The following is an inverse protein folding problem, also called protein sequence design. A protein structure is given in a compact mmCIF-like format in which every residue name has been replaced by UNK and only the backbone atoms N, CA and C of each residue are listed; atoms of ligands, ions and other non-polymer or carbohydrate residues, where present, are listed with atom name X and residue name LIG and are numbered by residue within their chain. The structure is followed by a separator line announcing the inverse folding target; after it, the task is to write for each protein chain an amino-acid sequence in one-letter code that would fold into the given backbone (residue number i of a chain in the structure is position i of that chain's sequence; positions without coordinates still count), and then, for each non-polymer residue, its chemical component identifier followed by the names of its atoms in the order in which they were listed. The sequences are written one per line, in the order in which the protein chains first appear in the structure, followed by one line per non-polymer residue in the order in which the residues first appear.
data_IF_143840205855
#
_entry.id   IF_143840205855
#
_cell.length_a   1.000
_cell.length_b   1.000
_cell.length_c   1.000
_cell.angle_alpha   90.00
_cell.angle_beta   90.00
_cell.angle_gamma   90.00
#
_symmetry.space_group_name_H-M   'P 1'
#
loop_
_entity.id
_entity.type
_entity.pdbx_description
1 polymer ?
#
# COMPACT_ATOMS: atom_id res chain seq x y z
N UNK A 1 -3.80 -3.55 -16.75
CA UNK A 1 -4.28 -4.94 -17.20
C UNK A 1 -4.35 -5.62 -15.86
N UNK A 2 -5.78 -5.59 -15.43
CA UNK A 2 -5.49 -6.71 -14.50
C UNK A 2 -4.73 -8.04 -14.37
N UNK A 3 -3.76 -8.39 -13.83
CA UNK A 3 -3.49 -9.46 -13.22
C UNK A 3 -4.37 -10.37 -12.91
N UNK A 4 -5.33 -10.02 -12.30
CA UNK A 4 -6.26 -10.44 -11.37
C UNK A 4 -6.42 -12.66 -11.22
N UNK A 5 -6.46 -12.63 -12.89
CA UNK A 5 -6.70 -14.30 -12.82
C UNK A 5 -5.70 -15.09 -13.19
N UNK A 6 -4.18 -14.73 -12.91
CA UNK A 6 -2.98 -14.92 -12.74
C UNK A 6 -2.35 -15.26 -11.47
N UNK A 7 -2.92 -14.48 -10.55
CA UNK A 7 -2.23 -14.54 -9.53
C UNK A 7 -2.91 -15.24 -8.05
N UNK A 8 -2.15 -16.19 -7.56
CA UNK A 8 -2.66 -16.30 -6.27
C UNK A 8 -1.97 -15.62 -5.62
N UNK A 9 -2.39 -15.72 -4.34
CA UNK A 9 -2.12 -14.82 -3.19
C UNK A 9 -1.82 -15.88 -1.73
N UNK A 10 -0.88 -15.77 -1.06
CA UNK A 10 -0.17 -16.80 -0.20
C UNK A 10 -0.07 -16.35 1.16
N UNK A 11 -0.20 -16.10 2.07
CA UNK A 11 -0.55 -15.28 3.13
C UNK A 11 1.71 -15.56 3.80
N UNK A 12 1.73 -17.03 3.48
CA UNK A 12 2.82 -17.96 4.00
C UNK A 12 4.01 -17.71 2.90
N UNK A 13 3.86 -17.40 1.58
CA UNK A 13 4.49 -17.62 0.62
C UNK A 13 4.77 -16.28 -0.36
N UNK A 14 3.59 -15.06 -0.62
CA UNK A 14 3.77 -14.12 -1.20
C UNK A 14 3.00 -14.68 -2.29
N UNK A 15 2.76 -13.35 -3.28
CA UNK A 15 2.00 -13.59 -4.51
C UNK A 15 2.80 -13.87 -5.26
N UNK A 16 1.81 -14.60 -6.29
CA UNK A 16 2.66 -16.12 -7.04
C UNK A 16 1.79 -16.08 -8.09
N UNK A 17 2.58 -15.70 -9.25
CA UNK A 17 2.32 -15.20 -10.24
C UNK A 17 2.76 -15.76 -11.91
N UNK A 18 2.74 -15.57 -13.34
CA UNK A 18 3.31 -16.22 -14.11
C UNK A 18 3.84 -14.79 -15.25
N UNK A 19 5.35 -15.16 -15.32
CA UNK A 19 5.86 -13.87 -16.16
C UNK A 19 5.07 -13.75 -17.56
N UNK A 20 4.55 -12.54 -18.40
CA UNK A 20 4.34 -12.38 -18.97
C UNK A 20 4.71 -12.08 -20.37
N UNK A 21 6.03 -12.31 -20.16
CA UNK A 21 7.29 -12.28 -21.42
C UNK A 21 7.37 -13.70 -21.88
N UNK A 22 7.69 -15.08 -20.35
CA UNK A 22 7.78 -16.16 -20.70
C UNK A 22 7.22 -17.44 -19.91
N UNK A 23 5.71 -16.71 -19.17
CA UNK A 23 5.37 -17.76 -18.72
C UNK A 23 5.58 -18.42 -17.28
N UNK A 24 6.72 -18.22 -17.31
CA UNK A 24 7.31 -18.71 -15.97
C UNK A 24 6.72 -18.74 -14.36
N UNK A 25 6.42 -19.20 -13.53
CA UNK A 25 6.21 -18.90 -12.48
C UNK A 25 6.86 -18.00 -11.94
N UNK A 26 6.88 -17.17 -11.03
CA UNK A 26 7.21 -16.32 -10.36
C UNK A 26 6.50 -16.05 -8.78
N UNK A 27 7.43 -15.99 -7.87
CA UNK A 27 7.04 -16.15 -6.39
C UNK A 27 7.43 -14.75 -5.91
N UNK A 28 7.03 -14.01 -5.53
CA UNK A 28 7.31 -12.09 -5.08
C UNK A 28 6.62 -12.34 -3.93
N UNK A 29 8.27 -13.08 -2.66
CA UNK A 29 7.56 -13.01 -1.34
C UNK A 29 8.18 -11.65 -0.62
N UNK A 30 7.63 -11.05 0.05
CA UNK A 30 8.03 -9.65 1.17
C UNK A 30 9.50 -9.73 1.24
N UNK A 31 10.24 -10.68 1.64
CA UNK A 31 11.75 -10.62 1.35
C UNK A 31 12.04 -9.93 -0.01
N UNK A 32 11.66 -10.80 -0.86
CA UNK A 32 12.25 -10.73 -2.45
C UNK A 32 11.92 -8.98 -2.94
N UNK A 33 10.74 -8.69 -2.38
CA UNK A 33 10.09 -7.31 -3.59
C UNK A 33 10.95 -6.19 -2.36
N UNK A 34 11.83 -6.49 -0.88
CA UNK A 34 12.61 -5.57 -0.27
C UNK A 34 13.52 -5.92 -0.92
N UNK A 35 14.40 -7.10 -1.08
CA UNK A 35 15.57 -7.17 -2.32
C UNK A 35 15.70 -6.71 -3.37
N UNK A 36 14.70 -6.73 -3.92
CA UNK A 36 14.41 -5.99 -5.62
C UNK A 36 14.71 -4.59 -5.25
N UNK A 37 13.58 -4.05 -4.61
CA UNK A 37 13.91 -2.84 -4.46
C UNK A 37 15.46 -2.13 -4.03
N UNK A 38 16.13 -2.89 -3.20
CA UNK A 38 17.39 -2.49 -2.42
C UNK A 38 18.25 -2.51 -3.23
N UNK A 39 18.52 -3.59 -4.16
CA UNK A 39 18.99 -3.56 -6.03
C UNK A 39 19.01 -2.73 -6.73
N UNK A 40 18.04 -2.13 -6.91
CA UNK A 40 17.60 -1.00 -7.85
C UNK A 40 17.82 0.81 -6.98
N UNK A 41 17.91 0.46 -5.85
CA UNK A 41 18.79 1.13 -4.65
C UNK A 41 17.68 2.74 -4.64
N UNK A 42 16.38 2.38 -4.87
CA UNK A 42 15.76 3.08 -4.39
C UNK A 42 15.75 3.37 -3.14
N UNK A 43 15.47 5.02 -2.64
CA UNK A 43 15.54 5.75 -1.43
C UNK A 43 14.70 5.57 -0.23
N UNK A 44 12.86 5.10 -1.22
CA UNK A 44 12.00 4.76 -0.24
C UNK A 44 11.73 3.18 -0.74
N UNK A 45 11.39 2.58 0.27
CA UNK A 45 10.67 1.09 0.01
C UNK A 45 9.32 1.14 0.31
N UNK A 46 8.81 0.32 -0.19
CA UNK A 46 7.45 0.09 0.18
C UNK A 46 7.51 -1.17 0.55
N UNK A 47 6.46 -1.42 1.49
CA UNK A 47 6.51 -3.11 2.03
C UNK A 47 5.28 -3.75 0.83
N UNK A 48 5.55 -4.96 0.86
CA UNK A 48 4.74 -5.73 -0.25
C UNK A 48 3.13 -6.01 0.98
N UNK A 49 1.92 -5.43 0.00
CA UNK A 49 0.44 -5.57 0.49
C UNK A 49 -0.06 -6.22 -0.32
N UNK A 50 -1.17 -6.60 0.17
CA UNK A 50 -2.55 -7.50 -0.63
C UNK A 50 -3.56 -5.87 -0.96
N UNK A 51 -4.11 -5.95 -2.01
CA UNK A 51 -4.64 -4.56 -2.59
C UNK A 51 -5.97 -5.30 -3.00
N UNK A 52 -7.14 -5.36 -2.40
CA UNK A 52 -8.09 -6.27 -2.69
C UNK A 52 -8.50 -4.98 -3.88
N UNK A 53 -10.02 -5.29 -4.63
CA UNK A 53 -10.80 -4.43 -5.29
C UNK A 53 -11.76 -3.97 -4.11
N UNK A 54 -12.18 -2.59 -5.02
CA UNK A 54 -13.28 -1.69 -4.26
C UNK A 54 -14.48 -2.66 -3.82
N UNK A 55 -14.78 -3.43 -5.06
CA UNK A 55 -16.02 -4.46 -4.71
C UNK A 55 -16.00 -5.20 -4.01
N UNK A 56 -14.82 -5.92 -3.28
CA UNK A 56 -14.75 -7.04 -1.96
C UNK A 56 -15.51 -6.73 -1.30
N UNK A 57 -16.44 -7.67 -0.37
CA UNK A 57 -16.77 -7.75 1.03
C UNK A 57 -16.29 -7.34 2.25
N UNK A 58 -15.99 -7.30 3.28
CA UNK A 58 -15.60 -6.99 4.80
C UNK A 58 -14.92 -8.48 4.86
N UNK A 59 -15.37 -9.49 4.67
CA UNK A 59 -14.27 -10.36 5.15
C UNK A 59 -13.60 -10.82 4.60
N UNK A 60 -13.03 -10.69 2.53
CA UNK A 60 -12.15 -10.34 1.97
C UNK A 60 -11.17 -9.01 2.25
N UNK A 61 -11.71 -8.12 2.66
CA UNK A 61 -10.66 -6.84 3.08
C UNK A 61 -9.94 -7.03 4.16
N UNK A 62 -11.15 -7.37 5.32
CA UNK A 62 -10.42 -8.16 6.57
C UNK A 62 -8.91 -8.90 6.23
N UNK A 63 -9.15 -10.17 5.78
CA UNK A 63 -8.56 -11.07 5.07
C UNK A 63 -6.91 -10.15 4.42
N UNK A 64 -7.43 -8.92 3.54
CA UNK A 64 -5.91 -8.68 2.97
C UNK A 64 -5.46 -7.77 3.89
N UNK A 65 -6.26 -7.04 5.12
CA UNK A 65 -5.71 -6.19 5.52
C UNK A 65 -4.52 -7.52 7.10
N UNK A 66 -5.04 -8.68 7.02
CA UNK A 66 -4.01 -9.32 8.10
C UNK A 66 -2.93 -10.06 7.09
N UNK A 67 -2.65 -10.05 5.95
CA UNK A 67 -2.14 -10.80 4.93
C UNK A 67 -0.98 -9.52 4.87
N UNK A 68 -1.02 -8.30 4.85
CA UNK A 68 -0.60 -6.88 4.08
C UNK A 68 -0.04 -6.89 5.63
N UNK A 69 -0.44 -6.79 7.17
CA UNK A 69 -0.19 -6.97 8.26
C UNK A 69 1.58 -7.74 8.34
N UNK A 70 1.12 -9.18 8.00
CA UNK A 70 1.90 -9.98 8.22
C UNK A 70 3.26 -9.80 6.84
N UNK A 71 2.55 -9.98 5.83
CA UNK A 71 3.79 -9.27 4.86
C UNK A 71 4.60 -8.10 5.52
N UNK A 72 4.06 -6.69 5.98
CA UNK A 72 4.31 -6.16 6.22
C UNK A 72 6.17 -6.21 7.37
N UNK A 73 5.39 -7.28 8.65
CA UNK A 73 6.65 -7.37 9.45
C UNK A 73 7.65 -8.05 8.84
N UNK A 74 7.21 -8.98 7.80
CA UNK A 74 8.17 -9.61 7.07
C UNK A 74 9.41 -8.84 6.57
N UNK A 75 8.38 -7.49 5.48
CA UNK A 75 9.29 -6.94 4.74
C UNK A 75 10.21 -6.09 6.12
N UNK A 76 9.61 -5.44 7.16
CA UNK A 76 10.77 -4.99 8.20
C UNK A 76 11.54 -5.63 8.29
N UNK A 77 11.54 -7.32 8.75
CA UNK A 77 12.70 -7.85 9.43
C UNK A 77 13.71 -8.12 8.40
N UNK A 78 13.16 -7.71 6.73
CA UNK A 78 14.70 -7.81 5.83
C UNK A 78 14.93 -6.77 5.69
N UNK A 79 14.03 -5.71 5.25
CA UNK A 79 14.43 -4.19 5.46
C UNK A 79 15.70 -4.14 6.34
N UNK A 80 15.26 -4.36 7.77
CA UNK A 80 16.27 -4.20 8.64
C UNK A 80 16.68 -2.67 9.17
N UNK A 81 17.76 -2.47 9.83
CA UNK A 81 18.34 -0.87 9.97
C UNK A 81 18.84 -0.29 8.72
N UNK A 82 18.80 0.71 8.64
CA UNK A 82 19.31 1.57 7.04
C UNK A 82 18.65 3.38 7.90
N UNK A 83 20.08 3.99 7.81
CA UNK A 83 19.98 5.34 7.59
C UNK A 83 19.67 5.93 6.39
N UNK A 84 20.01 5.54 5.19
CA UNK A 84 19.69 6.38 4.05
C UNK A 84 18.87 5.89 3.28
N UNK A 85 17.55 4.76 3.62
CA UNK A 85 16.38 4.54 3.14
C UNK A 85 14.86 4.55 4.09
N UNK A 86 14.34 4.80 3.96
CA UNK A 86 13.05 4.89 4.56
C UNK A 86 12.09 3.89 4.03
N UNK A 87 11.60 2.71 4.89
CA UNK A 87 10.67 1.71 4.69
C UNK A 87 9.17 2.27 5.18
N UNK A 88 8.15 2.44 3.93
CA UNK A 88 6.91 2.78 4.32
C UNK A 88 5.94 1.82 4.43
N UNK A 89 5.19 1.71 5.29
CA UNK A 89 3.78 0.78 5.37
C UNK A 89 2.71 1.32 4.53
N UNK A 90 2.08 0.09 4.17
CA UNK A 90 0.98 0.37 3.46
C UNK A 90 -0.06 -0.06 4.23
N UNK A 91 -1.66 1.00 3.83
CA UNK A 91 -2.58 0.42 4.92
C UNK A 91 -3.62 0.00 3.74
N UNK A 92 -4.33 -0.53 4.08
CA UNK A 92 -5.65 -1.35 3.58
C UNK A 92 -7.11 -1.12 4.68
N UNK A 93 -8.13 -1.35 4.00
CA UNK A 93 -9.30 -1.34 4.41
C UNK A 93 -10.90 -0.74 3.17
N UNK A 94 -10.34 -0.53 1.88
CA UNK A 94 -11.29 0.14 1.41
C UNK A 94 -11.72 1.36 1.42
N UNK A 95 -13.14 1.59 1.49
CA UNK A 95 -13.93 2.34 1.83
C UNK A 95 -14.17 2.61 3.47
N UNK A 96 -13.97 1.55 4.37
CA UNK A 96 -14.60 1.21 5.26
C UNK A 96 -13.74 1.96 6.65
N UNK A 97 -14.22 3.02 7.23
CA UNK A 97 -13.53 3.48 8.09
C UNK A 97 -12.57 2.96 9.58
N UNK A 98 -13.82 1.92 10.02
CA UNK A 98 -13.45 1.70 11.05
C UNK A 98 -12.00 0.33 10.92
N UNK A 99 -12.33 -0.71 9.49
CA UNK A 99 -10.87 -0.82 8.70
C UNK A 99 -9.77 -0.68 8.85
N UNK A 100 -9.74 0.55 8.03
CA UNK A 100 -8.74 1.60 7.95
C UNK A 100 -7.57 1.85 9.42
N UNK A 101 -8.56 2.29 10.05
CA UNK A 101 -7.93 2.46 11.68
C UNK A 101 -7.56 1.06 12.24
N UNK A 102 -8.54 0.37 11.70
CA UNK A 102 -7.42 -1.05 12.34
C UNK A 102 -6.19 -1.53 11.43
N UNK A 103 -5.95 -1.12 10.28
CA UNK A 103 -4.86 -1.35 9.56
C UNK A 103 -4.01 -0.15 9.86
N UNK A 104 -3.86 1.09 9.92
CA UNK A 104 -3.09 1.82 10.33
C UNK A 104 -2.16 1.56 11.72
N UNK A 105 -3.52 1.31 12.75
CA UNK A 105 -2.80 0.76 14.32
C UNK A 105 -1.91 -0.60 14.03
N UNK A 106 -2.40 -1.24 13.38
CA UNK A 106 -1.36 -2.46 13.37
C UNK A 106 -0.38 -2.20 12.75
N UNK A 107 -0.07 -1.56 11.60
CA UNK A 107 1.36 -0.54 11.02
C UNK A 107 1.83 0.08 12.24
N UNK A 108 1.54 1.18 12.85
CA UNK A 108 1.86 1.51 14.06
C UNK A 108 2.55 1.17 14.93
N UNK A 109 2.04 -0.27 15.05
CA UNK A 109 2.58 -1.02 15.96
C UNK A 109 4.03 -1.99 15.17
N UNK A 110 4.17 -2.06 13.95
CA UNK A 110 5.47 -2.09 13.40
C UNK A 110 6.07 -1.16 13.63
N UNK A 111 5.53 -0.05 13.38
CA UNK A 111 6.68 1.18 13.17
C UNK A 111 7.66 1.35 11.97
N UNK A 112 6.83 2.24 10.89
CA UNK A 112 7.80 2.68 9.95
C UNK A 112 7.92 3.73 9.52
N UNK A 113 9.06 4.34 8.65
CA UNK A 113 9.55 5.42 8.57
C UNK A 113 8.74 6.62 7.76
N UNK A 114 7.19 6.06 7.17
CA UNK A 114 6.04 6.81 6.44
C UNK A 114 5.01 5.66 6.27
N UNK A 115 4.04 6.16 6.00
CA UNK A 115 2.91 5.43 6.18
C UNK A 115 2.15 6.10 4.66
N UNK A 116 1.56 4.61 3.76
CA UNK A 116 1.12 4.67 2.50
C UNK A 116 -0.23 4.56 2.58
N UNK A 117 -1.58 5.74 2.54
CA UNK A 117 -2.87 5.04 1.63
C UNK A 117 -3.18 3.99 0.84
N UNK A 118 -2.86 2.86 1.02
CA UNK A 118 -3.21 2.04 -0.38
C UNK A 118 -4.66 1.44 -0.55
N UNK A 119 -5.02 0.41 -1.71
CA UNK A 119 -6.40 0.61 -1.83
C UNK A 119 -7.56 1.71 -2.47
N UNK A 120 -6.89 2.64 -2.17
CA UNK A 120 -8.00 4.19 -3.41
C UNK A 120 -7.48 4.34 -4.60
N UNK A 121 -7.47 4.84 -5.63
CA UNK A 121 -7.48 5.07 -6.80
C UNK A 121 -7.81 3.63 -7.99
N UNK A 122 -8.74 2.85 -7.22
CA UNK A 122 -9.01 1.22 -7.90
C UNK A 122 -10.45 1.43 -8.30
N UNK A 123 -11.55 2.50 -8.13
CA UNK A 123 -12.83 2.64 -8.98
C UNK A 123 -13.63 3.08 -8.14
N UNK A 124 -12.78 4.10 -7.02
CA UNK A 124 -13.94 5.06 -6.28
C UNK A 124 -14.30 6.29 -6.68
N UNK A 125 -15.27 6.92 -6.54
CA UNK A 125 -15.25 8.22 -6.82
C UNK A 125 -14.08 9.42 -5.57
N UNK A 126 -14.44 10.58 -6.43
CA UNK A 126 -13.57 11.66 -5.55
C UNK A 126 -14.00 11.81 -4.28
N UNK A 127 -15.11 11.96 -3.96
CA UNK A 127 -15.86 12.28 -2.91
C UNK A 127 -15.54 11.41 -2.33
N UNK A 128 -15.69 9.87 -2.79
CA UNK A 128 -15.43 8.93 -1.48
C UNK A 128 -14.06 8.57 -0.86
N UNK A 129 -13.41 9.17 -1.44
CA UNK A 129 -11.79 9.22 -1.47
C UNK A 129 -11.62 10.25 -0.61
N UNK A 130 -11.84 11.42 -0.64
CA UNK A 130 -11.96 12.30 -0.15
C UNK A 130 -12.40 12.23 1.24
N UNK A 131 -13.84 11.46 1.44
CA UNK A 131 -14.44 11.33 2.75
C UNK A 131 -13.43 10.26 3.56
N UNK A 132 -12.79 9.62 2.96
CA UNK A 132 -11.76 7.80 3.67
C UNK A 132 -10.53 9.11 3.84
N UNK A 133 -9.95 9.90 3.23
CA UNK A 133 -8.82 10.82 3.82
C UNK A 133 -9.40 11.70 5.10
N UNK A 134 -10.57 12.09 5.10
CA UNK A 134 -10.86 13.30 5.88
C UNK A 134 -10.89 12.38 7.54
N UNK A 135 -11.90 11.00 7.00
CA UNK A 135 -12.45 10.17 8.57
C UNK A 135 -10.71 9.61 9.07
N UNK A 136 -9.38 9.34 7.97
CA UNK A 136 -8.96 8.44 8.89
C UNK A 136 -7.33 8.83 8.69
N UNK A 137 -6.72 9.74 7.76
CA UNK A 137 -5.37 10.29 7.78
C UNK A 137 -5.16 11.02 9.40
N UNK A 138 -5.81 11.62 9.70
CA UNK A 138 -5.65 12.07 11.57
C UNK A 138 -5.20 10.94 12.10
N UNK A 139 -5.57 9.40 12.04
CA UNK A 139 -4.78 8.34 12.71
C UNK A 139 -3.56 8.25 12.67
N UNK A 140 -3.00 8.34 11.46
CA UNK A 140 -1.60 8.34 11.22
C UNK A 140 -0.73 9.47 11.72
N UNK A 141 0.59 9.11 11.94
CA UNK A 141 1.39 10.04 12.82
C UNK A 141 1.99 11.14 12.10
N UNK A 142 1.89 12.25 12.72
CA UNK A 142 1.77 13.26 12.33
C UNK A 142 3.46 14.04 11.71
N UNK A 143 4.55 13.34 12.92
CA UNK A 143 5.55 13.52 11.94
C UNK A 143 6.48 12.58 11.56
N UNK A 144 5.28 11.66 10.65
CA UNK A 144 5.96 10.79 9.36
C UNK A 144 4.91 11.19 8.25
N UNK A 145 5.79 10.96 7.34
CA UNK A 145 5.24 10.99 5.75
C UNK A 145 3.80 10.40 5.13
N UNK A 146 3.29 11.09 4.90
CA UNK A 146 2.12 10.51 4.69
C UNK A 146 1.78 10.13 2.97
N UNK A 147 1.75 9.26 2.57
CA UNK A 147 1.49 8.93 1.00
C UNK A 147 0.29 8.28 0.25
N UNK A 148 -0.18 8.89 -0.60
CA UNK A 148 -1.48 8.65 -1.44
C UNK A 148 -1.38 8.35 -2.56
N UNK A 149 -0.86 6.44 -2.74
CA UNK A 149 -0.88 5.97 -3.89
C UNK A 149 -1.75 5.54 -4.98
N UNK A 150 -1.30 6.52 -6.72
CA UNK A 150 -1.77 6.71 -7.29
C UNK A 150 -3.13 7.21 -7.77
N UNK A 151 -2.79 8.67 -7.31
CA UNK A 151 -3.19 9.39 -7.41
C UNK A 151 -2.51 10.91 -7.40
N UNK A 152 -2.51 11.96 -8.10
CA UNK A 152 -3.87 11.95 -8.70
C UNK A 152 -3.76 13.45 -9.88
N UNK A 153 -5.46 13.89 -9.91
CA UNK A 153 -5.27 14.87 -10.95
C UNK A 153 -4.83 16.29 -9.95
N UNK A 154 -4.75 17.56 -10.71
CA UNK A 154 -4.26 19.03 -9.84
C UNK A 154 -5.20 18.83 -8.45
N UNK A 155 -6.22 18.66 -8.99
CA UNK A 155 -7.78 18.95 -7.99
C UNK A 155 -7.80 17.68 -7.02
N UNK A 156 -6.89 16.71 -7.21
CA UNK A 156 -7.10 15.28 -6.26
C UNK A 156 -6.01 15.58 -4.98
N UNK A 157 -4.76 16.32 -5.89
CA UNK A 157 -3.18 16.84 -4.87
C UNK A 157 -3.99 17.66 -4.10
N UNK A 158 -4.54 18.67 -4.78
CA UNK A 158 -4.95 19.72 -3.62
C UNK A 158 -5.65 19.58 -2.46
N UNK A 159 -7.12 18.49 -2.47
CA UNK A 159 -7.78 18.07 -1.58
C UNK A 159 -7.28 17.24 -1.01
N UNK A 160 -6.02 16.44 -1.33
CA UNK A 160 -5.29 15.36 -0.34
C UNK A 160 -4.18 16.09 0.51
N UNK A 161 -3.96 16.96 -0.01
CA UNK A 161 -2.91 17.76 0.98
C UNK A 161 -3.68 18.67 1.83
N UNK A 162 -5.48 19.12 1.61
CA UNK A 162 -5.79 19.82 3.15
C UNK A 162 -6.39 18.61 3.94
N UNK A 163 -6.28 16.99 3.34
CA UNK A 163 -6.42 16.41 4.35
C UNK A 163 -5.25 15.87 5.10
N UNK A 164 -3.85 16.12 4.79
CA UNK A 164 -2.84 16.27 5.47
C UNK A 164 -2.36 14.79 4.58
N UNK A 165 -1.90 14.95 3.36
CA UNK A 165 -1.50 14.45 2.74
C UNK A 165 0.36 14.52 2.62
N UNK A 166 1.00 14.32 2.38
CA UNK A 166 2.51 14.83 1.70
C UNK A 166 3.17 14.53 1.01
N UNK A 167 2.51 13.05 -0.05
CA UNK A 167 3.10 12.74 -1.22
C UNK A 167 2.14 11.90 -2.07
N UNK A 168 2.65 11.98 -3.43
CA UNK A 168 1.74 11.44 -4.22
C UNK A 168 2.58 10.69 -5.67
N UNK A 169 2.32 9.85 -6.23
CA UNK A 169 2.50 9.70 -7.47
C UNK A 169 0.87 9.11 -8.37
N UNK A 170 1.45 9.70 -9.81
CA UNK A 170 0.02 9.54 -10.82
C UNK A 170 1.19 9.51 -12.17
N UNK A 171 0.35 8.92 -12.96
CA UNK A 171 0.39 8.46 -14.66
C UNK A 171 0.54 10.27 -15.27
N UNK A 172 -0.53 10.51 -14.70
CA UNK A 172 -1.21 11.65 -15.07
C UNK A 172 -0.74 12.78 -16.37
N UNK A 173 0.78 12.91 -15.68
CA UNK A 173 1.84 14.38 -16.30
C UNK A 173 2.59 13.26 -17.70
N UNK A 174 2.32 11.66 -18.04
CA UNK A 174 3.06 11.01 -18.84
C UNK A 174 2.15 10.64 -19.84
N UNK A 175 0.85 10.96 -19.53
CA UNK A 175 -0.35 10.26 -20.55
C UNK A 175 -1.21 11.52 -21.36
#
# INVERSE_FOLDING_TARGET
MSLSNLNKIDKDIGAIFKSHLDGKKIILSPEKSIQVQKAINSDIIMVLDECPKLTEDKRTLSNAIDISTHWAKRCKTEFGFNKSKGLFGITQGGLYKDMRIESINKLIDINFDGYAMGGLAVGETQDEMFKILNDTTKFLPKNKPRYLMGVGTPSDILGAVNEGIDMFDCVMPTR
#
